data_IF_187426005496
#
_entry.id   IF_187426005496
#
_cell.length_a   1.000
_cell.length_b   1.000
_cell.length_c   1.000
_cell.angle_alpha   90.00
_cell.angle_beta   90.00
_cell.angle_gamma   90.00
#
_symmetry.space_group_name_H-M   'P 1'
#
loop_
_entity.id
_entity.type
_entity.pdbx_description
1 polymer ?
#
# COMPACT_ATOMS: atom_id res chain seq x y z
N UNK A 1 -13.12 2.67 -8.84
CA UNK A 1 -12.09 1.81 -8.42
C UNK A 1 -10.86 2.69 -9.72
N UNK A 2 -9.18 2.30 -8.90
CA UNK A 2 -8.71 3.24 -9.61
C UNK A 2 -7.26 1.76 -9.96
N UNK A 3 -6.82 1.85 -10.88
CA UNK A 3 -5.47 0.85 -11.11
C UNK A 3 -4.21 1.58 -10.61
N UNK A 4 -3.92 1.12 -9.83
CA UNK A 4 -3.00 1.63 -9.54
C UNK A 4 -1.30 1.26 -9.76
N UNK A 5 -1.23 -0.18 -10.42
CA UNK A 5 -0.03 -0.63 -10.65
C UNK A 5 -1.09 -1.81 -12.09
N UNK A 6 0.72 -1.82 -13.00
CA UNK A 6 -0.06 -2.72 -13.75
C UNK A 6 0.95 -3.49 -14.53
N UNK A 7 1.53 -4.84 -13.92
CA UNK A 7 2.19 -5.51 -14.66
C UNK A 7 1.63 -6.49 -15.59
N UNK A 8 2.93 -6.68 -16.41
CA UNK A 8 2.46 -8.19 -17.03
C UNK A 8 1.99 -9.34 -16.80
N UNK A 9 2.20 -9.78 -15.30
CA UNK A 9 1.46 -10.52 -15.18
C UNK A 9 0.50 -10.48 -14.10
N UNK A 10 -0.02 -9.10 -14.24
CA UNK A 10 -0.81 -8.73 -12.80
C UNK A 10 -1.40 -7.13 -12.81
N UNK A 11 -2.10 -7.16 -12.61
CA UNK A 11 -3.32 -5.41 -12.39
C UNK A 11 -3.41 -5.67 -11.05
N UNK A 12 -2.78 -4.36 -10.35
CA UNK A 12 -3.57 -3.82 -8.73
C UNK A 12 -4.42 -2.92 -9.14
N UNK A 13 -4.99 -2.93 -8.26
CA UNK A 13 -7.07 -2.21 -8.33
C UNK A 13 -6.94 -1.64 -6.96
N UNK A 14 -7.34 -0.10 -6.96
CA UNK A 14 -7.45 0.47 -5.59
C UNK A 14 -8.56 0.38 -5.30
N UNK A 15 -9.87 -0.27 -4.38
CA UNK A 15 -11.61 -0.34 -4.26
C UNK A 15 -11.76 1.20 -3.62
N UNK A 16 -12.79 1.18 -4.18
CA UNK A 16 -13.33 2.75 -3.01
C UNK A 16 -13.29 2.62 -1.54
N UNK A 17 -13.00 1.16 -0.86
CA UNK A 17 -13.05 0.86 0.35
C UNK A 17 -11.60 1.22 0.56
N UNK A 18 -10.69 1.50 -0.03
CA UNK A 18 -9.11 1.45 0.20
C UNK A 18 -8.28 0.06 0.58
N UNK A 19 -8.91 -0.82 0.17
CA UNK A 19 -8.64 -2.29 -0.22
C UNK A 19 -7.92 -2.19 -1.53
N UNK A 20 -6.85 -2.85 -1.60
CA UNK A 20 -6.26 -3.16 -3.01
C UNK A 20 -6.94 -4.65 -3.28
N UNK A 21 -6.83 -4.86 -4.89
CA UNK A 21 -7.27 -6.06 -5.42
C UNK A 21 -6.25 -6.49 -6.20
N UNK A 22 -5.73 -7.46 -6.78
CA UNK A 22 -4.90 -8.23 -7.61
C UNK A 22 -5.89 -8.51 -9.16
N UNK A 23 -5.47 -8.87 -10.03
CA UNK A 23 -6.53 -9.36 -11.26
C UNK A 23 -4.61 -9.69 -11.97
N UNK A 24 -5.26 -10.87 -12.03
CA UNK A 24 -4.04 -11.53 -13.07
C UNK A 24 -4.55 -11.47 -14.73
N UNK A 25 -3.07 -11.69 -15.41
CA UNK A 25 -3.70 -12.06 -16.70
C UNK A 25 -4.90 -12.60 -17.50
N UNK A 26 -4.91 -13.50 -16.34
CA UNK A 26 -6.19 -14.66 -16.96
C UNK A 26 -7.48 -14.04 -16.53
N UNK A 27 -7.86 -12.89 -16.40
CA UNK A 27 -8.96 -12.19 -16.13
C UNK A 27 -9.53 -12.37 -14.66
N UNK A 28 -8.79 -13.25 -14.15
CA UNK A 28 -9.38 -13.30 -12.95
C UNK A 28 -8.63 -12.64 -11.89
N UNK A 29 -9.30 -12.81 -10.30
CA UNK A 29 -8.68 -12.06 -9.47
C UNK A 29 -7.73 -13.05 -8.62
N UNK A 30 -6.89 -12.42 -8.14
CA UNK A 30 -5.84 -13.22 -7.23
C UNK A 30 -6.16 -12.84 -5.83
N UNK A 31 -6.68 -13.72 -5.09
CA UNK A 31 -7.04 -13.75 -3.55
C UNK A 31 -5.94 -14.70 -2.50
N UNK A 32 -6.27 -14.75 -1.23
CA UNK A 32 -5.59 -15.35 -0.37
C UNK A 32 -3.90 -14.57 -0.03
N UNK A 33 -3.32 -16.10 0.20
CA UNK A 33 -1.65 -15.36 0.06
C UNK A 33 -0.81 -14.95 -0.63
N UNK A 34 -1.14 -15.36 -2.52
CA UNK A 34 -0.95 -15.00 -3.47
C UNK A 34 -1.15 -13.38 -3.62
N UNK A 35 -2.12 -13.14 -3.36
CA UNK A 35 -2.54 -11.59 -3.43
C UNK A 35 -1.56 -11.17 -2.32
N UNK A 36 -1.61 -11.29 -0.86
CA UNK A 36 -1.00 -10.79 0.00
C UNK A 36 0.47 -10.01 -0.65
N UNK A 37 0.97 -11.81 -0.83
CA UNK A 37 2.73 -11.82 -1.56
C UNK A 37 2.72 -10.62 -2.37
N UNK A 38 2.27 -9.87 -3.55
CA UNK A 38 2.12 -9.17 -4.52
C UNK A 38 2.01 -7.96 -3.88
N UNK A 39 1.26 -7.84 -2.67
CA UNK A 39 0.31 -6.20 -2.36
C UNK A 39 2.03 -6.10 -1.49
N UNK A 40 2.17 -7.04 -0.93
CA UNK A 40 3.50 -6.70 0.04
C UNK A 40 4.51 -6.66 -0.77
N UNK A 41 5.18 -7.19 -1.75
CA UNK A 41 6.04 -7.00 -2.41
C UNK A 41 6.29 -5.20 -3.23
N UNK A 42 5.21 -5.45 -3.40
CA UNK A 42 5.07 -3.88 -4.05
C UNK A 42 4.82 -2.61 -3.37
N UNK A 43 5.12 -3.27 -1.99
CA UNK A 43 4.76 -1.93 -1.06
C UNK A 43 3.16 -1.43 -0.64
N UNK A 44 2.68 -1.95 -1.07
CA UNK A 44 1.18 -1.01 -1.04
C UNK A 44 0.08 -1.54 -0.13
N UNK A 45 0.51 -2.85 0.55
CA UNK A 45 0.29 -2.42 1.59
C UNK A 45 1.25 -2.63 3.22
N UNK A 46 1.32 -2.06 3.65
CA UNK A 46 2.32 -2.09 4.89
C UNK A 46 1.87 -3.32 5.91
N UNK A 47 2.72 -4.44 5.52
CA UNK A 47 2.92 -5.61 6.60
C UNK A 47 3.89 -4.91 7.46
N UNK A 48 3.12 -4.61 8.69
CA UNK A 48 3.80 -4.06 9.72
C UNK A 48 5.21 -5.57 9.98
N UNK A 49 6.08 -5.20 9.07
CA UNK A 49 7.53 -5.76 9.19
C UNK A 49 7.95 -5.09 10.27
N UNK A 50 7.90 -5.82 11.96
CA UNK A 50 8.38 -4.98 13.02
C UNK A 50 9.60 -3.70 13.11
N UNK A 51 9.15 -3.07 12.96
CA UNK A 51 10.26 -1.58 12.58
C UNK A 51 11.38 -1.80 12.71
N UNK A 52 12.46 -1.98 11.68
CA UNK A 52 13.76 -1.56 11.53
C UNK A 52 13.74 -0.26 11.69
N UNK A 53 13.67 0.45 13.07
CA UNK A 53 13.82 1.94 13.45
C UNK A 53 14.29 2.65 12.85
N UNK A 54 13.28 3.37 11.88
CA UNK A 54 14.24 4.71 11.14
C UNK A 54 14.62 5.47 12.50
N UNK A 55 16.36 5.22 12.33
CA UNK A 55 17.12 6.15 12.87
C UNK A 55 16.68 7.75 12.63
N UNK A 56 16.20 8.32 12.92
CA UNK A 56 16.65 9.85 12.62
C UNK A 56 16.49 10.35 11.39
N UNK A 57 15.30 11.17 11.24
CA UNK A 57 15.34 12.89 10.58
C UNK A 57 14.78 13.50 11.24
N UNK A 58 15.55 14.55 11.88
CA UNK A 58 14.49 15.35 13.13
C UNK A 58 14.35 16.90 12.14
N UNK A 59 13.53 16.98 12.30
CA UNK A 59 12.59 18.81 11.70
C UNK A 59 11.93 18.88 12.34
N UNK A 60 11.04 19.17 13.55
CA UNK A 60 11.13 20.06 14.26
C UNK A 60 10.54 21.61 13.20
N UNK A 61 9.48 21.50 13.47
CA UNK A 61 9.18 23.25 13.02
C UNK A 61 7.73 23.10 14.41
N UNK A 62 7.77 24.11 15.54
CA UNK A 62 6.86 24.17 16.19
C UNK A 62 6.15 25.47 15.63
N UNK A 63 4.84 25.57 15.84
CA UNK A 63 4.54 27.30 15.78
C UNK A 63 2.88 27.21 15.97
N UNK A 64 2.08 26.96 16.85
CA UNK A 64 1.60 28.00 18.12
C UNK A 64 0.08 28.67 16.90
N UNK A 65 -0.72 28.36 17.92
CA UNK A 65 -1.94 29.19 17.89
C UNK A 65 -3.15 28.31 19.12
N UNK A 66 -3.43 28.88 20.97
CA UNK A 66 -4.19 29.84 20.59
C UNK A 66 -5.03 30.81 20.36
N UNK A 67 -6.35 31.23 20.39
CA UNK A 67 -7.58 31.76 20.65
C UNK A 67 -8.45 30.92 19.68
N UNK A 68 -9.96 30.60 20.39
CA UNK A 68 -10.35 31.46 21.04
C UNK A 68 -11.24 31.18 22.09
#
# INVERSE_FOLDING_TARGET
MEKVKATENYTIFKKKSGRYGVKGTNKKWINGDEKTKILSSEGLIKVSKPAEKPAEEATEEATEATEE
#
